data_IF_601432358648
#
_entry.id   IF_601432358648
#
_cell.length_a   1.000
_cell.length_b   1.000
_cell.length_c   1.000
_cell.angle_alpha   90.00
_cell.angle_beta   90.00
_cell.angle_gamma   90.00
#
_symmetry.space_group_name_H-M   'P 1'
#
loop_
_entity.id
_entity.type
_entity.pdbx_description
1 polymer ?
#
# COMPACT_ATOMS: atom_id res chain seq x y z
N UNK A 1 -31.57 -4.09 -60.29
CA UNK A 1 -32.40 -4.66 -59.22
C UNK A 1 -31.89 -4.05 -57.93
N UNK A 2 -33.14 -3.64 -56.82
CA UNK A 2 -33.06 -3.42 -55.46
C UNK A 2 -33.45 -1.83 -55.25
N UNK A 3 -34.40 -1.29 -55.90
CA UNK A 3 -35.46 -1.22 -54.63
C UNK A 3 -35.08 0.01 -53.38
N UNK A 4 -36.44 1.39 -53.29
CA UNK A 4 -36.03 2.36 -53.02
C UNK A 4 -37.63 1.57 -51.30
N UNK A 5 -37.49 2.52 -50.68
CA UNK A 5 -38.17 2.51 -49.48
C UNK A 5 -37.49 2.09 -48.52
N UNK A 6 -37.89 3.05 -47.21
CA UNK A 6 -38.77 4.26 -46.56
C UNK A 6 -38.69 4.40 -45.19
N UNK A 7 -39.08 5.37 -44.41
CA UNK A 7 -39.35 5.99 -43.10
C UNK A 7 -39.68 5.42 -42.36
N UNK A 8 -39.31 4.67 -41.41
CA UNK A 8 -40.07 4.36 -40.53
C UNK A 8 -39.87 4.62 -38.84
N UNK A 9 -40.11 5.71 -38.21
CA UNK A 9 -39.90 5.87 -36.90
C UNK A 9 -40.26 5.05 -36.22
N UNK A 10 -39.58 3.91 -35.38
CA UNK A 10 -40.21 3.58 -33.81
C UNK A 10 -39.72 4.33 -33.12
N UNK A 11 -40.52 5.15 -32.45
CA UNK A 11 -39.97 5.36 -31.04
C UNK A 11 -40.49 3.88 -30.03
N UNK A 12 -39.12 3.54 -29.40
CA UNK A 12 -39.88 2.74 -27.92
C UNK A 12 -38.64 3.44 -26.83
N UNK A 13 -39.32 3.89 -25.94
CA UNK A 13 -39.41 4.56 -24.71
C UNK A 13 -38.60 3.80 -23.89
N UNK A 14 -37.26 5.01 -23.35
CA UNK A 14 -37.38 4.77 -21.79
C UNK A 14 -37.06 3.60 -20.97
N UNK A 15 -35.86 3.26 -20.53
CA UNK A 15 -35.33 3.04 -19.05
C UNK A 15 -33.79 3.90 -18.99
N UNK A 16 -34.14 4.76 -18.16
CA UNK A 16 -33.01 5.15 -17.38
C UNK A 16 -32.66 4.17 -16.33
N UNK A 17 -31.52 3.30 -16.67
CA UNK A 17 -31.01 2.75 -15.32
C UNK A 17 -29.94 3.02 -15.36
N UNK A 18 -29.83 4.58 -14.81
CA UNK A 18 -28.74 4.44 -14.40
C UNK A 18 -27.95 3.41 -13.42
N UNK A 19 -27.26 2.37 -13.54
CA UNK A 19 -26.41 1.96 -12.66
C UNK A 19 -25.03 2.17 -13.02
N UNK A 20 -25.01 4.28 -12.63
CA UNK A 20 -23.50 3.62 -12.02
C UNK A 20 -22.92 2.38 -11.13
N UNK A 21 -22.34 1.89 -12.28
CA UNK A 21 -21.43 0.89 -11.60
C UNK A 21 -20.30 1.91 -10.80
N UNK A 22 -20.66 2.94 -9.67
CA UNK A 22 -19.98 3.01 -8.92
C UNK A 22 -18.91 1.50 -8.16
N UNK A 23 -17.99 1.01 -8.66
CA UNK A 23 -16.85 0.28 -8.10
C UNK A 23 -17.10 0.87 -7.07
N UNK A 24 -17.00 0.13 -5.85
CA UNK A 24 -16.45 0.51 -4.76
C UNK A 24 -15.22 1.55 -4.95
N UNK A 25 -15.16 2.82 -4.56
CA UNK A 25 -13.69 3.69 -4.74
C UNK A 25 -13.37 2.74 -3.24
N UNK A 26 -12.07 2.11 -3.43
CA UNK A 26 -11.10 1.43 -2.60
C UNK A 26 -11.07 3.19 -1.82
N UNK A 27 -11.34 3.61 -1.09
CA UNK A 27 -11.27 4.80 -0.06
C UNK A 27 -10.35 4.25 0.61
N UNK A 28 -8.70 4.34 0.45
CA UNK A 28 -7.74 3.58 1.22
C UNK A 28 -7.74 4.99 2.11
N UNK A 29 -8.30 4.50 3.42
CA UNK A 29 -8.40 5.29 4.30
C UNK A 29 -7.03 5.65 4.86
N UNK A 30 -7.18 7.28 4.49
CA UNK A 30 -5.98 8.03 4.85
C UNK A 30 -5.94 7.77 6.64
N UNK A 31 -6.52 7.38 7.58
CA UNK A 31 -6.56 6.85 8.65
C UNK A 31 -5.99 5.76 9.26
N UNK A 32 -5.92 4.51 7.78
CA UNK A 32 -5.04 3.76 8.46
C UNK A 32 -3.40 3.98 7.64
N UNK A 33 -2.61 3.22 8.41
CA UNK A 33 -1.10 3.36 8.70
C UNK A 33 -0.45 1.86 8.99
N UNK A 34 0.59 1.79 8.67
CA UNK A 34 1.78 1.25 8.71
C UNK A 34 3.11 1.82 10.39
N UNK A 35 2.91 1.11 11.18
CA UNK A 35 3.97 1.79 11.87
C UNK A 35 5.09 1.12 11.90
N UNK A 36 6.15 1.43 12.41
CA UNK A 36 7.55 0.62 12.95
C UNK A 36 7.81 1.19 14.51
N UNK A 37 8.30 0.55 15.07
CA UNK A 37 9.18 0.70 16.63
C UNK A 37 10.35 0.16 16.22
N UNK A 38 11.48 0.45 15.96
CA UNK A 38 12.84 0.21 16.17
C UNK A 38 13.47 -0.18 17.48
N UNK A 39 13.70 -1.43 18.02
CA UNK A 39 14.35 -2.16 18.90
C UNK A 39 15.70 -2.54 19.10
N UNK A 40 15.69 -2.81 17.67
CA UNK A 40 17.32 -3.33 17.26
C UNK A 40 18.62 -2.09 17.72
N UNK A 41 19.63 -2.76 18.09
CA UNK A 41 21.27 -2.12 18.12
C UNK A 41 21.78 -1.11 16.71
N UNK A 42 20.40 -1.19 15.85
CA UNK A 42 21.03 -0.46 14.65
C UNK A 42 20.38 1.02 14.23
N UNK A 43 20.52 1.58 13.07
CA UNK A 43 19.79 2.75 12.85
C UNK A 43 19.11 2.15 11.72
N UNK A 44 17.93 1.90 11.26
CA UNK A 44 17.09 0.77 10.45
C UNK A 44 16.29 1.89 9.36
N UNK A 45 16.44 2.15 8.80
CA UNK A 45 15.46 2.71 7.42
C UNK A 45 14.32 2.01 6.78
N UNK A 46 13.16 2.73 6.33
CA UNK A 46 12.39 2.04 5.70
C UNK A 46 11.97 2.70 4.50
N UNK A 47 11.84 2.17 3.59
CA UNK A 47 11.06 3.00 2.30
C UNK A 47 9.92 1.98 2.09
N UNK A 48 8.98 3.04 1.75
CA UNK A 48 7.81 2.12 1.39
C UNK A 48 7.29 2.41 -0.43
N UNK A 49 6.95 1.57 -0.64
CA UNK A 49 6.82 1.35 -2.56
C UNK A 49 4.90 1.08 -2.42
N UNK A 50 4.51 2.22 -2.34
CA UNK A 50 3.09 2.29 -2.43
C UNK A 50 2.22 2.07 -3.52
N UNK A 51 1.80 0.90 -4.01
CA UNK A 51 0.86 0.23 -5.33
C UNK A 51 -0.22 0.74 -5.31
N UNK A 52 -0.83 1.15 -6.19
CA UNK A 52 -2.28 1.39 -6.68
C UNK A 52 -2.82 0.54 -7.73
N UNK A 53 -4.26 0.55 -8.85
CA UNK A 53 -4.44 0.08 -9.72
C UNK A 53 -3.54 0.16 -11.24
N UNK A 54 -3.32 1.33 -11.03
CA UNK A 54 -2.08 1.28 -12.45
C UNK A 54 -0.84 1.30 -12.22
N UNK A 55 0.03 0.96 -10.59
CA UNK A 55 0.93 0.33 -10.53
C UNK A 55 1.77 0.97 -8.90
N UNK A 56 2.67 1.64 -9.61
CA UNK A 56 3.63 2.02 -8.31
C UNK A 56 3.24 3.60 -8.13
N UNK A 57 2.30 4.38 -7.06
CA UNK A 57 1.61 5.66 -6.84
C UNK A 57 2.78 6.43 -6.30
N UNK A 58 3.79 6.36 -5.40
CA UNK A 58 5.12 6.79 -5.12
C UNK A 58 5.80 5.77 -4.16
N UNK A 59 7.15 6.50 -3.80
CA UNK A 59 8.14 5.83 -2.55
C UNK A 59 8.11 6.75 -1.86
N UNK A 60 8.03 6.70 -0.62
CA UNK A 60 8.41 7.42 0.59
C UNK A 60 9.98 6.71 1.41
N UNK A 61 10.71 7.26 2.19
CA UNK A 61 11.85 6.55 3.01
C UNK A 61 11.96 7.43 4.37
N UNK A 62 11.89 6.71 5.28
CA UNK A 62 11.93 6.88 6.36
C UNK A 62 13.36 6.62 6.90
N UNK A 63 14.36 7.29 6.86
CA UNK A 63 15.98 6.70 7.15
C UNK A 63 16.39 7.00 8.69
N UNK A 64 17.17 5.91 8.80
CA UNK A 64 18.24 6.26 10.23
C UNK A 64 17.32 6.39 11.30
N UNK A 65 16.44 6.06 11.75
CA UNK A 65 15.41 5.51 12.37
C UNK A 65 16.24 4.79 13.89
N UNK A 66 16.77 5.31 14.98
CA UNK A 66 17.23 5.26 16.29
C UNK A 66 16.46 4.14 17.24
N UNK A 67 17.08 3.22 17.93
CA UNK A 67 16.68 1.93 18.86
C UNK A 67 15.24 2.98 20.05
N UNK A 68 14.57 2.68 19.82
CA UNK A 68 13.57 3.43 20.70
C UNK A 68 12.49 4.52 20.03
N UNK A 69 13.03 4.60 18.60
CA UNK A 69 11.78 5.50 18.20
C UNK A 69 10.77 5.03 17.28
N UNK A 70 9.68 5.24 17.03
CA UNK A 70 8.52 4.51 16.28
C UNK A 70 7.85 6.00 15.34
N UNK A 71 7.71 5.46 14.24
CA UNK A 71 6.66 6.11 13.18
C UNK A 71 5.84 5.73 12.70
N UNK A 72 5.36 6.37 12.03
CA UNK A 72 4.05 5.83 10.58
C UNK A 72 4.29 6.60 9.47
N UNK A 73 3.43 5.07 8.45
CA UNK A 73 3.52 5.87 7.09
C UNK A 73 1.84 5.67 6.98
N UNK A 74 0.92 6.71 6.40
CA UNK A 74 -0.27 6.63 6.38
C UNK A 74 -0.70 6.16 4.69
N UNK A 75 -1.34 5.17 4.67
CA UNK A 75 -1.91 4.68 3.00
C UNK A 75 -2.32 6.03 2.21
N UNK A 76 -1.76 6.17 1.13
CA UNK A 76 -2.37 7.33 -0.02
C UNK A 76 -4.18 6.48 -0.03
N UNK A 77 -4.76 7.38 -0.67
CA UNK A 77 -5.72 7.59 -0.80
C UNK A 77 -6.21 6.26 -2.03
N UNK A 78 -5.42 5.98 -2.77
CA UNK A 78 -5.66 5.16 -4.16
C UNK A 78 -4.51 3.92 -3.88
N UNK A 79 -4.01 3.37 -2.98
CA UNK A 79 -3.41 2.41 -2.18
C UNK A 79 -4.11 1.58 -1.79
N UNK A 80 -3.64 0.42 -2.95
CA UNK A 80 -3.92 -1.21 -2.65
C UNK A 80 -3.36 -2.14 -1.79
N UNK A 81 -1.83 -1.93 -2.34
CA UNK A 81 -0.74 -2.60 -1.40
C UNK A 81 0.58 -1.53 -0.80
N UNK A 82 0.99 -2.10 -0.53
CA UNK A 82 2.76 -1.64 0.31
C UNK A 82 3.70 -2.73 0.04
N UNK A 83 4.56 -2.37 -0.38
CA UNK A 83 6.17 -3.27 -0.53
C UNK A 83 6.82 -2.02 0.33
N UNK A 84 7.02 -2.57 1.74
CA UNK A 84 7.85 -1.83 2.61
C UNK A 84 9.71 -2.43 2.27
N UNK A 85 10.49 -1.99 2.39
CA UNK A 85 11.99 -2.19 2.35
C UNK A 85 12.37 -1.71 3.55
N UNK A 86 13.02 -2.64 4.58
CA UNK A 86 13.21 -2.22 6.26
C UNK A 86 14.82 -2.52 6.03
N UNK A 87 15.67 -2.11 5.90
CA UNK A 87 17.44 -1.49 5.82
C UNK A 87 18.19 -1.43 7.31
N UNK A 88 18.61 -2.57 7.86
CA UNK A 88 19.54 -2.61 8.81
C UNK A 88 20.97 -1.80 8.72
N UNK A 89 21.66 -1.06 9.37
CA UNK A 89 22.66 0.03 9.10
C UNK A 89 23.77 -0.96 9.41
N UNK A 90 24.62 -1.72 8.70
CA UNK A 90 26.11 -2.56 8.89
C UNK A 90 25.78 -3.79 9.06
N UNK A 91 24.48 -4.25 8.98
CA UNK A 91 23.95 -5.69 9.01
C UNK A 91 24.66 -6.34 8.00
N UNK A 92 25.30 -7.49 8.38
CA UNK A 92 26.15 -8.01 7.09
C UNK A 92 25.43 -9.36 6.61
N UNK A 93 24.10 -9.90 7.47
CA UNK A 93 23.72 -11.76 7.12
C UNK A 93 22.36 -11.67 6.23
N UNK A 94 22.52 -10.56 5.45
CA UNK A 94 22.03 -10.92 3.91
C UNK A 94 21.18 -9.48 3.92
N UNK A 95 20.10 -9.44 2.49
CA UNK A 95 19.28 -8.02 2.20
C UNK A 95 18.66 -7.35 2.70
N UNK A 96 18.13 -6.48 2.59
CA UNK A 96 17.02 -5.84 2.98
C UNK A 96 16.04 -6.83 3.44
N UNK A 97 15.54 -6.71 4.52
CA UNK A 97 14.07 -7.07 4.66
C UNK A 97 13.00 -6.77 3.91
N UNK A 98 12.11 -7.48 3.12
CA UNK A 98 10.75 -6.89 2.63
C UNK A 98 9.67 -6.97 3.33
N UNK A 99 8.73 -6.56 3.68
CA UNK A 99 7.21 -6.97 3.99
C UNK A 99 6.21 -6.50 3.10
N UNK A 100 5.58 -7.29 2.79
CA UNK A 100 4.48 -6.54 1.97
C UNK A 100 2.92 -6.51 2.63
N UNK A 101 1.75 -5.53 2.45
CA UNK A 101 1.13 -5.42 3.10
C UNK A 101 -0.07 -5.10 2.00
N UNK A 102 -0.80 -6.26 1.81
CA UNK A 102 -2.03 -5.87 0.95
C UNK A 102 -3.47 -5.57 1.52
N UNK A 103 -3.28 -5.09 3.07
CA UNK A 103 -4.85 -5.35 3.45
C UNK A 103 -5.03 -3.50 4.38
N UNK A 104 -4.72 -2.96 3.34
CA UNK A 104 -4.59 -1.48 3.16
C UNK A 104 -5.94 -0.44 4.24
N UNK A 105 -7.10 -1.80 4.31
CA UNK A 105 -7.93 -1.12 5.19
C UNK A 105 -7.99 -1.37 7.08
N UNK A 106 -6.89 -1.18 7.52
CA UNK A 106 -6.21 -1.85 8.55
C UNK A 106 -4.74 -1.40 8.69
N UNK A 107 -4.87 -1.18 10.37
CA UNK A 107 -3.57 -0.81 11.25
C UNK A 107 -2.58 -1.89 11.07
N UNK A 108 -1.13 -1.34 10.45
CA UNK A 108 -0.18 -2.24 10.39
C UNK A 108 1.13 -2.26 11.40
N UNK A 109 1.31 -2.95 12.31
CA UNK A 109 2.22 -2.35 13.52
C UNK A 109 3.73 -3.53 13.26
N UNK A 110 4.61 -3.01 13.57
CA UNK A 110 6.07 -3.92 12.98
C UNK A 110 6.65 -3.65 13.93
N UNK A 111 7.30 -4.42 15.04
CA UNK A 111 8.82 -4.19 15.53
C UNK A 111 10.20 -4.69 14.93
N UNK A 112 10.76 -3.71 14.95
CA UNK A 112 12.36 -3.92 14.82
C UNK A 112 13.05 -5.03 15.74
N UNK A 113 13.62 -5.59 15.19
CA UNK A 113 14.29 -6.48 16.39
C UNK A 113 16.07 -6.73 15.81
N UNK A 114 17.17 -6.85 16.51
CA UNK A 114 18.31 -7.12 16.06
C UNK A 114 19.46 -6.87 16.96
N UNK A 115 20.33 -7.57 16.71
CA UNK A 115 21.43 -7.69 17.39
C UNK A 115 23.07 -7.70 16.40
N UNK A 116 23.57 -6.51 16.87
CA UNK A 116 24.93 -5.93 15.88
C UNK A 116 25.82 -7.59 16.18
N UNK A 117 26.84 -8.13 14.63
CA UNK A 117 26.44 -7.69 13.51
C UNK A 117 25.55 -8.35 12.54
N UNK A 118 24.81 -9.49 13.42
CA UNK A 118 24.40 -10.83 12.97
C UNK A 118 22.70 -11.09 12.94
N UNK A 119 22.07 -10.66 13.94
CA UNK A 119 20.60 -10.33 13.81
C UNK A 119 19.93 -9.52 13.47
N UNK A 120 19.41 -9.33 12.12
CA UNK A 120 17.70 -8.32 12.34
C UNK A 120 16.43 -9.26 12.26
N UNK A 121 15.48 -8.46 12.15
CA UNK A 121 14.41 -9.48 11.83
C UNK A 121 13.42 -8.01 12.32
N UNK A 122 12.05 -8.62 11.47
CA UNK A 122 10.92 -7.73 11.35
C UNK A 122 9.65 -8.43 12.03
N UNK A 123 9.20 -8.11 13.11
CA UNK A 123 8.19 -8.76 13.71
C UNK A 123 6.52 -8.46 13.41
N UNK A 124 5.94 -8.46 13.13
CA UNK A 124 4.21 -8.53 13.60
C UNK A 124 3.77 -8.44 14.48
N UNK A 125 2.85 -7.08 15.05
CA UNK A 125 2.54 -7.05 15.85
C UNK A 125 1.42 -6.43 16.37
N UNK A 126 0.75 -6.66 17.43
CA UNK A 126 -0.96 -6.21 17.37
C UNK A 126 -0.71 -4.50 17.91
N UNK A 127 -1.32 -3.62 16.63
CA UNK A 127 -1.61 -2.11 16.87
C UNK A 127 -3.03 -2.59 17.82
#
# INVERSE_FOLDING_TARGET
>A
MKRAGGLGAAALALTLGGGILTAPSAAASTENFIQFKNDALYFVSTCFEWQGPDGVLKTDCYEAKAKGQTWKAYFPAEATKADVKVTFAGYTGGPPKTVTVDDVNKNHCYQLKGTWPNYADVLRVNC
#
